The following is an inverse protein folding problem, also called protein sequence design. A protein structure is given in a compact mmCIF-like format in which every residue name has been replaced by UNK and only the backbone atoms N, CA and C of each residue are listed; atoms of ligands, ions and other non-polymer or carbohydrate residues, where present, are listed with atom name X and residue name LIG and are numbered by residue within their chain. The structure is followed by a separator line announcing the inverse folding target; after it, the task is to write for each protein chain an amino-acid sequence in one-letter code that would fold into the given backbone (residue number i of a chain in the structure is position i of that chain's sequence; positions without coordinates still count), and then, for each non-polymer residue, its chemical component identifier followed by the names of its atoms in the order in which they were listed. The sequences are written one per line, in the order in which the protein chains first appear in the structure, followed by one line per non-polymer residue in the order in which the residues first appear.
data_IF_990832636779
#
_entry.id   IF_990832636779
#
_cell.length_a   1.000
_cell.length_b   1.000
_cell.length_c   1.000
_cell.angle_alpha   90.00
_cell.angle_beta   90.00
_cell.angle_gamma   90.00
#
_symmetry.space_group_name_H-M   'P 1'
#
loop_
_entity.id
_entity.type
_entity.pdbx_description
1 polymer ?
#
# COMPACT_ATOMS: atom_id res chain seq x y z
N UNK A 1 -11.53 0.88 -21.01
CA UNK A 1 -11.08 1.86 -19.81
C UNK A 1 -11.04 1.32 -18.61
N UNK A 2 -10.05 1.16 -17.51
CA UNK A 2 -10.48 0.32 -15.92
C UNK A 2 -9.98 1.69 -15.28
N UNK A 3 -10.58 1.18 -13.75
CA UNK A 3 -10.81 2.53 -13.13
C UNK A 3 -10.69 1.61 -11.50
N UNK A 4 -10.35 2.11 -10.60
CA UNK A 4 -9.85 1.33 -9.37
C UNK A 4 -10.08 2.75 -8.07
N UNK A 5 -11.03 2.80 -7.50
CA UNK A 5 -11.35 4.27 -6.36
C UNK A 5 -10.59 2.96 -5.20
N UNK A 6 -9.79 4.13 -4.45
CA UNK A 6 -9.47 3.76 -3.03
C UNK A 6 -10.03 3.24 -2.16
N UNK A 7 -9.69 2.36 -1.33
CA UNK A 7 -10.40 1.24 -0.51
C UNK A 7 -10.23 1.77 0.86
N UNK A 8 -8.98 2.25 1.19
CA UNK A 8 -8.79 2.31 2.53
C UNK A 8 -8.22 3.65 2.54
N UNK A 9 -9.64 4.66 2.83
CA UNK A 9 -9.26 6.51 2.80
C UNK A 9 -8.45 6.80 3.92
N UNK A 10 -7.77 7.42 4.44
CA UNK A 10 -7.78 7.78 5.84
C UNK A 10 -8.49 8.96 5.74
N UNK A 11 -8.58 9.52 7.63
CA UNK A 11 -9.25 10.33 7.97
C UNK A 11 -9.24 11.55 7.09
N UNK A 12 -7.77 11.97 7.38
CA UNK A 12 -6.90 13.19 6.70
C UNK A 12 -7.53 13.39 5.40
N UNK A 13 -7.45 12.45 4.78
CA UNK A 13 -7.69 12.92 3.39
C UNK A 13 -9.12 13.02 2.56
N UNK A 14 -10.25 12.15 3.64
CA UNK A 14 -11.64 12.34 3.43
C UNK A 14 -11.87 13.57 3.78
N UNK A 15 -11.11 14.21 4.83
CA UNK A 15 -11.51 15.52 5.43
C UNK A 15 -10.94 16.49 4.52
N UNK A 16 -9.75 15.92 3.40
CA UNK A 16 -9.18 17.18 2.69
C UNK A 16 -9.81 17.28 1.15
N UNK A 17 -10.22 16.12 0.72
CA UNK A 17 -10.65 15.65 -0.89
C UNK A 17 -11.58 15.15 -1.01
N UNK A 18 -12.56 14.85 -0.14
CA UNK A 18 -13.92 14.40 0.13
C UNK A 18 -14.19 13.45 -0.63
N UNK A 19 -13.48 13.08 -0.52
CA UNK A 19 -13.28 11.31 -1.51
C UNK A 19 -14.16 10.26 -1.05
N UNK A 20 -14.47 9.15 -2.08
CA UNK A 20 -15.95 8.09 -1.00
C UNK A 20 -14.59 7.02 -1.40
N UNK A 21 -15.01 6.01 -0.16
CA UNK A 21 -14.13 4.71 -0.70
C UNK A 21 -14.38 3.67 -1.96
N UNK A 22 -13.93 3.68 -2.30
CA UNK A 22 -14.14 2.08 -3.24
C UNK A 22 -14.57 0.51 -2.74
N UNK A 23 -15.41 -0.36 -3.31
CA UNK A 23 -15.89 -1.37 -3.31
C UNK A 23 -15.23 -2.55 -3.21
N UNK A 24 -14.22 -2.78 -4.76
CA UNK A 24 -14.00 -4.04 -5.37
C UNK A 24 -12.66 -3.19 -5.22
N UNK A 25 -11.70 -4.12 -5.36
CA UNK A 25 -9.90 -4.16 -6.03
C UNK A 25 -10.05 -5.59 -6.87
N UNK A 26 -9.55 -5.28 -8.09
CA UNK A 26 -9.74 -6.72 -9.11
C UNK A 26 -8.52 -6.51 -9.69
N UNK A 27 -8.03 -7.31 -10.11
CA UNK A 27 -6.37 -7.70 -10.83
C UNK A 27 -6.69 -7.08 -12.11
N UNK A 28 -5.88 -6.91 -13.00
CA UNK A 28 -6.28 -6.15 -14.36
C UNK A 28 -5.11 -7.06 -15.32
N UNK A 29 -6.00 -7.96 -16.58
CA UNK A 29 -5.07 -8.51 -17.42
C UNK A 29 -3.88 -7.46 -18.39
N UNK A 30 -3.39 -7.81 -18.74
CA UNK A 30 -2.54 -6.86 -19.62
C UNK A 30 -1.52 -7.64 -20.11
N UNK A 31 -0.76 -6.55 -21.49
CA UNK A 31 0.34 -7.66 -22.16
C UNK A 31 1.48 -7.85 -21.62
N UNK A 32 1.54 -7.80 -20.30
CA UNK A 32 2.62 -7.67 -19.74
C UNK A 32 2.47 -8.45 -18.39
N UNK A 33 1.15 -9.10 -18.42
CA UNK A 33 1.02 -10.31 -17.23
C UNK A 33 -0.21 -9.49 -16.32
N UNK A 34 -0.44 -9.92 -15.31
CA UNK A 34 -2.15 -9.60 -14.41
C UNK A 34 -0.90 -8.58 -13.47
N UNK A 35 -1.96 -7.62 -13.80
CA UNK A 35 -1.15 -6.58 -12.37
C UNK A 35 -2.94 -6.16 -11.61
N UNK A 36 -2.23 -5.96 -10.15
CA UNK A 36 -2.83 -5.18 -9.16
C UNK A 36 -2.26 -4.03 -8.78
N UNK A 37 -3.34 -2.91 -8.06
CA UNK A 37 -2.90 -1.77 -7.78
C UNK A 37 -3.33 -1.44 -6.23
N UNK A 38 -2.53 -0.64 -5.56
CA UNK A 38 -2.61 -0.98 -3.91
C UNK A 38 -2.42 1.00 -3.83
N UNK A 39 -3.38 1.63 -3.50
CA UNK A 39 -3.54 2.85 -3.28
C UNK A 39 -2.76 3.59 -2.29
N UNK A 40 -1.72 3.94 -2.28
CA UNK A 40 -1.20 4.41 -0.71
C UNK A 40 -1.39 3.34 0.37
N UNK A 41 -2.30 3.25 1.64
CA UNK A 41 -2.20 2.81 2.61
C UNK A 41 -2.71 1.70 2.35
N UNK A 42 -3.57 1.57 0.86
CA UNK A 42 -4.24 -0.15 0.74
C UNK A 42 -3.24 -0.78 0.63
N UNK A 43 -2.00 -1.14 0.57
CA UNK A 43 -0.61 -1.58 0.51
C UNK A 43 -0.26 -2.46 2.45
N UNK A 44 -0.83 -1.37 3.44
CA UNK A 44 -0.54 -1.56 4.60
C UNK A 44 -1.87 -3.17 5.06
N UNK A 45 -2.99 -3.47 4.16
CA UNK A 45 -3.79 -4.30 4.09
C UNK A 45 -3.32 -5.29 3.65
N UNK A 46 -2.84 -6.79 4.49
CA UNK A 46 -2.45 -7.79 3.87
C UNK A 46 -3.55 -8.50 3.33
N UNK A 47 -4.90 -8.54 3.37
CA UNK A 47 -5.87 -9.46 2.87
C UNK A 47 -6.08 -9.13 1.18
N UNK A 48 -5.86 -7.53 0.99
CA UNK A 48 -6.04 -6.65 0.05
C UNK A 48 -5.07 -7.20 -0.91
N UNK A 49 -4.16 -7.17 -0.72
CA UNK A 49 -2.80 -7.68 -1.63
C UNK A 49 -3.01 -9.09 -1.44
N UNK A 50 -3.18 -10.16 -0.62
CA UNK A 50 -3.41 -11.57 -1.15
C UNK A 50 -4.64 -11.67 -2.01
N UNK A 51 -6.15 -11.30 -2.07
CA UNK A 51 -6.78 -11.24 -2.81
C UNK A 51 -6.47 -11.10 -4.14
N UNK A 52 -5.50 -9.89 -4.78
CA UNK A 52 -4.97 -9.36 -5.89
C UNK A 52 -4.06 -10.77 -6.82
N UNK A 53 -3.47 -11.14 -5.89
CA UNK A 53 -2.43 -12.32 -6.24
C UNK A 53 -3.07 -13.30 -6.42
N UNK A 54 -4.13 -13.50 -5.44
CA UNK A 54 -5.14 -14.90 -6.20
C UNK A 54 -5.70 -14.81 -6.83
N UNK A 55 -6.21 -13.70 -7.55
CA UNK A 55 -6.86 -13.29 -8.60
C UNK A 55 -5.55 -13.58 -10.01
N UNK A 56 -4.43 -13.47 -9.75
CA UNK A 56 -3.45 -14.28 -10.75
C UNK A 56 -2.69 -12.29 -10.98
N UNK A 57 -2.74 -11.96 -9.76
CA UNK A 57 -1.60 -10.38 -9.71
C UNK A 57 -0.19 -10.64 -9.42
N UNK A 58 0.71 -10.95 -10.52
CA UNK A 58 2.68 -11.10 -10.37
C UNK A 58 3.11 -9.42 -9.97
N UNK A 59 1.45 -8.89 -10.21
CA UNK A 59 2.61 -7.13 -10.53
C UNK A 59 2.05 -6.37 -9.38
N UNK A 60 2.58 -5.62 -8.48
CA UNK A 60 1.54 -4.78 -7.46
C UNK A 60 2.12 -3.57 -7.40
N UNK A 61 1.52 -2.73 -8.23
CA UNK A 61 1.58 -1.15 -8.05
C UNK A 61 0.91 -0.45 -7.23
N UNK A 62 1.66 0.32 -6.38
CA UNK A 62 1.50 1.13 -5.58
C UNK A 62 1.87 2.28 -5.36
N UNK A 63 0.74 3.29 -6.67
CA UNK A 63 1.28 5.02 -6.13
C UNK A 63 0.94 5.49 -4.76
N UNK A 64 1.35 6.54 -4.26
CA UNK A 64 1.26 7.10 -3.14
C UNK A 64 1.81 8.22 -2.97
N UNK A 65 1.14 9.10 -2.02
CA UNK A 65 1.33 10.58 -1.64
C UNK A 65 1.48 10.68 -0.43
N UNK A 66 2.47 10.96 -0.02
CA UNK A 66 3.08 11.10 1.47
C UNK A 66 3.93 12.24 1.65
N UNK A 67 3.75 12.89 2.89
CA UNK A 67 4.24 14.04 3.26
C UNK A 67 5.48 13.81 4.05
N UNK A 68 5.04 12.99 4.73
CA UNK A 68 6.69 12.81 6.41
C UNK A 68 6.94 11.65 5.79
N UNK A 69 8.38 11.63 6.30
CA UNK A 69 9.49 10.02 5.70
C UNK A 69 9.09 9.08 6.82
N UNK A 70 8.08 8.92 7.94
CA UNK A 70 7.85 7.95 8.55
C UNK A 70 6.53 7.30 8.03
N UNK A 71 5.63 8.22 7.30
CA UNK A 71 4.48 7.60 6.47
C UNK A 71 4.70 6.78 5.35
N UNK A 72 6.22 7.47 4.75
CA UNK A 72 6.69 6.35 3.76
C UNK A 72 7.39 5.18 3.95
N UNK A 73 7.86 5.20 5.41
CA UNK A 73 8.69 4.00 5.85
C UNK A 73 7.65 2.84 6.13
N UNK A 74 6.32 3.17 6.48
CA UNK A 74 4.82 2.34 6.61
C UNK A 74 4.79 1.68 5.52
N UNK A 75 4.82 2.69 4.46
CA UNK A 75 4.27 1.95 2.97
C UNK A 75 5.53 1.38 2.52
N UNK A 76 7.07 1.29 2.94
CA UNK A 76 8.18 0.63 1.99
C UNK A 76 7.80 -0.65 2.77
N UNK A 77 7.42 -0.50 4.12
CA UNK A 77 8.21 -2.06 4.91
C UNK A 77 6.60 -3.03 4.78
N UNK A 78 5.40 -2.16 4.40
CA UNK A 78 4.28 -2.90 4.26
C UNK A 78 4.25 -3.75 2.80
N UNK A 79 4.92 -2.67 2.23
CA UNK A 79 5.61 -3.41 0.54
C UNK A 79 6.39 -4.67 0.56
N UNK A 80 7.18 -4.53 1.57
CA UNK A 80 8.00 -5.40 1.81
C UNK A 80 7.83 -6.76 1.77
N UNK A 81 6.59 -6.71 3.26
CA UNK A 81 6.15 -7.86 3.51
C UNK A 81 5.20 -8.84 2.36
N UNK A 82 4.37 -7.41 1.80
CA UNK A 82 3.43 -8.41 0.77
C UNK A 82 4.22 -8.76 -0.34
N UNK A 83 5.75 -8.16 -0.94
CA UNK A 83 6.64 -8.93 -1.60
C UNK A 83 7.23 -10.30 -1.22
N UNK A 84 7.08 -10.97 -0.22
CA UNK A 84 7.40 -12.01 1.16
C UNK A 84 6.53 -12.83 0.87
N UNK A 85 5.37 -12.33 1.45
CA UNK A 85 4.55 -13.15 1.78
C UNK A 85 3.35 -13.85 0.40
N UNK A 86 3.84 -13.04 -1.01
CA UNK A 86 3.04 -13.23 -2.22
C UNK A 86 4.09 -13.34 -2.91
N UNK A 87 3.63 -14.65 -4.48
CA UNK A 87 5.06 -14.30 -5.21
C UNK A 87 4.69 -13.38 -6.28
N UNK A 88 5.13 -11.94 -6.11
CA UNK A 88 4.70 -10.64 -6.70
C UNK A 88 5.92 -10.10 -6.26
N UNK A 89 5.79 -8.77 -7.38
CA UNK A 89 6.82 -7.68 -7.39
C UNK A 89 6.05 -6.79 -6.92
N UNK A 90 6.44 -6.17 -6.22
CA UNK A 90 5.53 -4.96 -5.91
C UNK A 90 6.88 -3.47 -5.67
N UNK A 91 6.08 -2.99 -6.59
CA UNK A 91 6.41 -1.20 -7.18
C UNK A 91 5.88 0.19 -6.01
N UNK A 92 6.93 0.83 -5.80
CA UNK A 92 6.51 2.06 -4.82
C UNK A 92 6.93 3.22 -5.48
N UNK A 93 5.90 3.74 -6.21
CA UNK A 93 6.08 4.98 -6.96
C UNK A 93 5.11 6.08 -6.21
N UNK A 94 6.02 6.92 -5.71
CA UNK A 94 5.44 8.54 -5.20
C UNK A 94 6.07 10.00 -5.74
N UNK A 95 5.14 10.50 -5.38
CA UNK A 95 5.44 12.21 -6.19
C UNK A 95 6.56 12.67 -4.97
N UNK A 96 7.50 13.38 -5.43
CA UNK A 96 8.04 14.88 -5.23
C UNK A 96 7.94 15.51 -5.01
N UNK A 97 8.23 16.65 -4.23
CA UNK A 97 8.42 17.89 -4.24
C UNK A 97 7.49 18.70 -3.90
N UNK A 98 6.97 20.03 -3.97
CA UNK A 98 6.20 21.55 -3.23
C UNK A 98 5.11 21.44 -3.90
N UNK A 99 3.98 21.30 -3.74
CA UNK A 99 2.77 21.94 -5.05
C UNK A 99 2.31 23.06 -4.32
N UNK A 100 2.52 24.63 -4.48
CA UNK A 100 1.55 25.09 -3.69
C UNK A 100 0.14 25.36 -4.41
N UNK A 101 -0.61 26.16 -3.65
CA UNK A 101 -2.32 26.19 -3.72
C UNK A 101 -3.32 25.04 -3.91
N UNK A 102 -2.65 23.77 -3.43
CA UNK A 102 -3.46 22.61 -3.41
C UNK A 102 -3.51 22.28 -2.06
N UNK A 103 -4.78 22.17 -1.51
CA UNK A 103 -5.15 21.56 -0.10
C UNK A 103 -4.67 20.01 -0.29
N UNK A 104 -3.75 19.74 0.45
CA UNK A 104 -3.32 18.06 1.05
C UNK A 104 -2.30 17.96 -0.06
N UNK A 105 -1.69 18.69 -0.49
CA UNK A 105 -0.43 18.59 -1.71
C UNK A 105 0.65 19.46 -1.46
N UNK A 106 1.24 19.25 -0.23
CA UNK A 106 1.80 20.30 0.28
C UNK A 106 3.28 20.01 0.27
N UNK A 107 4.72 19.42 1.14
CA UNK A 107 5.54 18.94 1.06
C UNK A 107 5.24 17.79 0.76
N UNK A 108 5.91 16.91 -0.24
CA UNK A 108 5.46 15.44 -0.54
C UNK A 108 7.38 15.22 -0.17
N UNK A 109 7.05 13.66 0.24
CA UNK A 109 8.24 13.09 0.66
C UNK A 109 8.01 11.24 0.12
N UNK A 110 8.78 11.25 -0.79
CA UNK A 110 8.82 9.48 -1.75
C UNK A 110 10.61 9.51 -2.05
N UNK A 111 10.65 7.89 -1.94
CA UNK A 111 11.54 7.05 -2.94
C UNK A 111 11.03 5.92 -3.72
N UNK A 112 11.05 6.10 -4.58
CA UNK A 112 10.46 5.26 -5.71
C UNK A 112 11.40 3.72 -5.74
N UNK A 113 10.96 2.62 -5.64
CA UNK A 113 11.45 1.53 -5.40
C UNK A 113 10.88 -0.19 -5.99
N UNK A 114 11.18 -0.71 -6.65
CA UNK A 114 11.24 -1.62 -7.06
C UNK A 114 11.64 -3.08 -5.87
N UNK A 115 10.48 -3.70 -5.27
CA UNK A 115 10.65 -4.87 -4.64
C UNK A 115 10.57 -6.45 -5.03
N UNK A 116 11.02 -7.28 -4.49
CA UNK A 116 10.94 -8.73 -5.16
C UNK A 116 10.98 -9.71 -3.35
N UNK A 117 10.82 -10.60 -3.07
CA UNK A 117 11.05 -11.80 -2.28
C UNK A 117 12.51 -11.54 -2.03
N UNK A 118 12.89 -12.36 -0.72
CA UNK A 118 14.05 -12.20 -0.66
C UNK A 118 14.29 -13.51 -0.61
N UNK A 119 15.02 -14.39 -1.81
CA UNK A 119 15.36 -15.91 -2.10
C UNK A 119 16.16 -15.95 -3.10
N UNK A 120 16.60 -17.35 -3.10
CA UNK A 120 17.75 -17.81 -4.21
C UNK A 120 17.15 -16.80 -5.69
N UNK A 121 16.27 -17.42 -6.14
CA UNK A 121 16.07 -17.23 -7.06
C UNK A 121 15.99 -15.40 -7.57
N UNK A 122 15.97 -14.56 -6.12
CA UNK A 122 15.44 -13.16 -6.31
C UNK A 122 16.76 -12.11 -6.09
N UNK A 123 17.14 -10.96 -5.53
CA UNK A 123 17.53 -10.07 -5.51
C UNK A 123 17.33 -10.69 -3.38
N UNK A 124 19.08 -10.62 -3.11
CA UNK A 124 19.33 -10.94 -2.15
C UNK A 124 18.46 -9.79 -0.78
N UNK A 125 18.27 -8.52 -1.18
CA UNK A 125 18.15 -7.83 -0.17
C UNK A 125 16.42 -7.78 -0.60
N UNK A 126 16.25 -8.11 -1.34
CA UNK A 126 14.22 -8.02 -1.95
C UNK A 126 14.28 -6.63 -2.84
N UNK A 127 15.19 -5.93 -2.69
CA UNK A 127 15.54 -4.41 -3.76
C UNK A 127 15.80 -4.98 -4.91
N UNK A 128 15.34 -4.58 -5.90
CA UNK A 128 15.71 -5.12 -7.64
C UNK A 128 16.37 -3.29 -7.87
N UNK A 129 15.68 -2.42 -7.81
CA UNK A 129 15.90 -1.04 -8.00
C UNK A 129 15.58 -0.27 -6.96
N UNK A 130 16.22 0.70 -6.63
CA UNK A 130 15.84 1.97 -5.37
C UNK A 130 16.54 3.23 -6.09
N UNK A 131 15.42 3.98 -6.14
CA UNK A 131 15.36 5.29 -6.25
C UNK A 131 16.19 6.78 -5.41
N UNK A 132 16.89 7.89 -5.86
CA UNK A 132 17.58 8.64 -4.56
C UNK A 132 15.96 9.23 -3.99
N UNK A 133 16.46 9.07 -2.38
CA UNK A 133 14.98 9.96 -1.62
C UNK A 133 14.87 11.37 -2.27
N UNK A 134 13.47 11.95 -2.28
CA UNK A 134 12.74 13.49 -2.82
C UNK A 134 13.62 13.72 -3.97
N UNK A 135 13.93 12.91 -5.41
CA UNK A 135 14.24 13.32 -6.37
C UNK A 135 13.36 12.77 -7.28
N UNK A 136 13.55 13.88 -7.90
CA UNK A 136 12.21 13.54 -9.58
C UNK A 136 13.64 12.54 -10.17
N UNK A 137 12.79 11.79 -10.94
CA UNK A 137 13.86 10.12 -11.34
C UNK A 137 12.93 9.44 -11.79
N UNK A 138 13.36 8.75 -13.44
CA UNK A 138 12.48 7.91 -13.74
C UNK A 138 13.39 6.83 -12.81
N UNK A 139 13.02 5.45 -12.78
CA UNK A 139 13.51 4.14 -12.12
C UNK A 139 12.90 2.88 -13.19
N UNK A 140 14.23 2.62 -13.89
CA UNK A 140 14.05 1.43 -14.53
C UNK A 140 14.34 0.24 -14.05
N UNK A 141 13.65 -1.14 -14.16
CA UNK A 141 14.16 -2.15 -13.43
C UNK A 141 13.42 -3.31 -14.47
N UNK A 142 14.69 -4.33 -14.74
CA UNK A 142 13.84 -5.52 -15.27
C UNK A 142 13.18 -6.12 -14.56
N UNK A 143 11.97 -7.01 -14.61
CA UNK A 143 11.05 -7.44 -13.88
C UNK A 143 10.85 -9.08 -14.75
N UNK A 144 11.21 -9.71 -14.35
CA UNK A 144 11.02 -11.19 -14.65
C UNK A 144 9.95 -12.09 -14.43
N UNK A 145 8.81 -12.23 -14.79
CA UNK A 145 7.75 -12.57 -14.32
C UNK A 145 7.32 -14.16 -14.67
N UNK A 146 8.77 -14.94 -14.97
CA UNK A 146 8.81 -16.34 -15.41
C UNK A 146 9.60 -16.65 -14.14
N UNK A 147 10.17 -15.38 -13.08
CA UNK A 147 10.67 -16.12 -11.94
C UNK A 147 9.60 -16.65 -10.46
N UNK A 148 9.04 -15.66 -10.62
CA UNK A 148 7.74 -15.68 -9.83
C UNK A 148 7.49 -17.42 -9.66
N UNK A 149 6.88 -17.92 -10.85
CA UNK A 149 6.27 -19.23 -11.44
C UNK A 149 7.29 -20.40 -10.35
N UNK A 150 9.15 -20.11 -10.56
CA UNK A 150 9.82 -20.62 -10.01
C UNK A 150 10.18 -20.60 -8.29
N UNK A 151 9.45 -19.99 -7.44
CA UNK A 151 9.21 -19.57 -6.54
C UNK A 151 8.18 -20.44 -5.46
N UNK A 152 7.21 -20.96 -6.35
CA UNK A 152 6.46 -21.97 -5.78
C UNK A 152 7.11 -23.59 -6.25
N UNK A 153 8.33 -23.61 -6.70
CA UNK A 153 8.97 -24.84 -6.59
C UNK A 153 10.51 -24.90 -6.19
N UNK A 154 11.29 -23.79 -6.04
CA UNK A 154 12.66 -23.85 -5.86
C UNK A 154 13.22 -22.89 -4.69
N UNK A 155 11.95 -21.89 -3.96
CA UNK A 155 12.29 -21.49 -2.79
C UNK A 155 12.90 -22.22 -1.74
N UNK A 156 13.68 -21.03 -0.93
CA UNK A 156 14.07 -21.34 0.32
C UNK A 156 12.66 -21.83 1.39
N UNK A 157 11.86 -20.85 1.13
CA UNK A 157 10.19 -21.10 2.09
C UNK A 157 9.13 -20.84 1.09
N UNK A 158 8.91 -22.04 0.17
CA UNK A 158 7.66 -22.35 -0.42
C UNK A 158 6.24 -21.98 0.17
N UNK A 159 6.23 -20.67 0.65
CA UNK A 159 4.81 -20.25 1.59
C UNK A 159 3.80 -20.89 0.50
N UNK A 160 4.11 -20.20 -1.05
CA UNK A 160 3.05 -20.59 -1.57
C UNK A 160 3.02 -22.05 -2.21
N UNK A 161 3.93 -23.39 -1.57
CA UNK A 161 3.67 -24.68 -1.56
C UNK A 161 2.58 -25.77 -1.35
N UNK A 162 1.87 -26.64 -1.92
CA UNK A 162 0.50 -26.71 -1.44
C UNK A 162 0.31 -27.18 -0.23
N UNK A 163 1.64 -27.74 0.33
CA UNK A 163 1.81 -28.26 1.58
C UNK A 163 1.88 -27.39 2.56
N UNK A 164 2.19 -26.38 2.31
CA UNK A 164 2.63 -24.70 3.44
C UNK A 164 1.25 -23.65 3.23
N UNK A 165 0.50 -23.62 2.45
CA UNK A 165 -0.98 -23.21 2.11
C UNK A 165 -2.14 -23.28 3.37
N UNK A 166 -2.18 -23.05 4.25
CA UNK A 166 -2.80 -22.99 5.44
C UNK A 166 -4.63 -23.26 4.70
N UNK A 167 -5.25 -24.32 5.55
CA UNK A 167 -6.79 -24.36 4.77
C UNK A 167 -7.46 -23.13 4.93
N UNK A 168 -8.35 -23.23 3.69
CA UNK A 168 -9.03 -22.07 3.43
C UNK A 168 -10.11 -21.83 4.66
N UNK A 169 -10.44 -22.63 5.34
CA UNK A 169 -11.66 -22.60 6.46
C UNK A 169 -10.86 -21.65 7.50
N UNK A 170 -9.43 -22.11 7.93
CA UNK A 170 -8.97 -21.38 9.08
C UNK A 170 -8.87 -19.38 8.93
N UNK A 171 -9.07 -19.14 7.57
CA UNK A 171 -9.38 -17.59 7.60
C UNK A 171 -10.93 -17.16 7.11
N UNK A 172 -12.01 -17.26 7.35
CA UNK A 172 -12.77 -16.07 6.89
C UNK A 172 -12.84 -15.15 8.19
N UNK A 173 -12.09 -14.34 8.11
CA UNK A 173 -11.81 -13.28 8.91
C UNK A 173 -12.67 -12.22 8.99
N UNK A 174 -13.60 -12.35 10.37
CA UNK A 174 -14.09 -11.09 10.51
C UNK A 174 -13.19 -10.63 11.46
N UNK A 175 -12.22 -9.08 11.54
CA UNK A 175 -11.61 -8.80 12.29
C UNK A 175 -11.99 -9.23 13.79
N UNK A 176 -12.14 -9.77 14.36
CA UNK A 176 -12.50 -9.89 16.11
C UNK A 176 -11.28 -9.35 16.27
N UNK A 177 -10.76 -7.87 16.55
CA UNK A 177 -9.78 -7.37 17.48
C UNK A 177 -10.49 -6.90 18.56
N UNK A 178 -9.95 -7.47 20.08
CA UNK A 178 -10.30 -7.29 21.01
C UNK A 178 -9.34 -6.04 21.14
N UNK A 179 -10.01 -4.86 21.29
CA UNK A 179 -9.13 -3.42 21.43
C UNK A 179 -8.18 -4.01 22.97
N UNK A 180 -6.57 -3.98 22.27
CA UNK A 180 -5.99 -3.73 23.98
C UNK A 180 -6.43 -2.82 24.99
N UNK A 181 -6.80 -3.54 26.08
CA UNK A 181 -7.55 -2.78 27.48
C UNK A 181 -6.31 -1.76 27.92
N UNK A 182 -6.12 -0.71 28.43
CA UNK A 182 -5.03 -0.19 28.90
C UNK A 182 -4.58 -0.42 30.34
N UNK A 183 -5.92 -0.54 31.05
CA UNK A 183 -5.92 -1.17 32.15
C UNK A 183 -5.60 -2.36 32.76
N UNK A 184 -5.50 -3.39 31.81
CA UNK A 184 -4.65 -4.90 32.02
C UNK A 184 -2.67 -4.38 31.15
N UNK A 185 -2.29 -3.09 30.93
CA UNK A 185 -1.34 -3.25 30.58
C UNK A 185 -1.09 -2.12 31.88
N UNK A 186 -1.41 -2.03 33.00
CA UNK A 186 -0.62 -0.82 33.87
C UNK A 186 -0.95 0.54 33.21
N UNK A 187 -1.28 1.15 31.87
CA UNK A 187 -1.14 2.00 31.30
C UNK A 187 -2.05 3.26 31.32
N UNK A 188 -2.19 4.09 32.04
CA UNK A 188 -2.92 5.19 32.52
C UNK A 188 -3.98 5.52 30.97
N UNK A 189 -5.73 5.88 31.08
CA UNK A 189 -5.68 6.15 29.51
C UNK A 189 -5.01 7.55 29.21
N UNK A 190 -4.63 7.36 28.07
CA UNK A 190 -4.14 8.32 27.53
C UNK A 190 -5.13 8.87 27.41
N UNK A 191 -5.20 10.87 27.58
CA UNK A 191 -6.32 11.69 27.64
C UNK A 191 -7.19 12.04 26.30
N UNK A 192 -8.34 12.10 26.28
CA UNK A 192 -8.67 11.95 24.87
C UNK A 192 -7.76 13.10 23.76
N UNK A 193 -7.96 12.56 22.76
CA UNK A 193 -7.13 13.77 21.42
C UNK A 193 -7.67 15.21 21.74
N UNK A 194 -7.05 16.22 21.97
CA UNK A 194 -7.05 17.11 21.80
C UNK A 194 -7.72 17.65 20.70
N UNK A 195 -8.78 17.98 20.33
CA UNK A 195 -8.89 18.20 19.03
C UNK A 195 -7.87 19.31 18.43
N UNK A 196 -6.99 19.67 17.51
CA UNK A 196 -6.58 20.42 17.31
C UNK A 196 -7.32 22.09 16.69
N UNK A 197 -6.49 22.86 17.47
CA UNK A 197 -7.37 23.76 17.64
C UNK A 197 -7.47 25.15 16.71
N UNK A 198 -7.70 24.20 15.15
CA UNK A 198 -8.13 24.62 14.07
C UNK A 198 -9.00 24.78 13.70
N UNK A 199 -10.25 25.91 14.38
CA UNK A 199 -11.25 26.12 13.88
C UNK A 199 -11.14 27.10 12.54
N UNK A 200 -10.98 26.66 11.52
CA UNK A 200 -11.19 27.80 9.92
C UNK A 200 -12.27 28.22 10.27
N UNK A 201 -12.95 29.17 10.21
CA UNK A 201 -14.37 29.18 9.98
C UNK A 201 -14.79 28.86 8.17
N UNK A 202 -15.41 28.76 7.95
CA UNK A 202 -15.52 28.10 6.74
C UNK A 202 -16.86 29.40 5.92
N UNK A 203 -15.73 30.33 4.99
CA UNK A 203 -16.67 31.06 4.29
C UNK A 203 -18.03 30.79 3.61
N UNK A 204 -19.48 31.24 4.13
CA UNK A 204 -20.21 31.14 3.51
C UNK A 204 -20.58 31.03 1.95
N UNK A 205 -20.50 29.62 1.63
CA UNK A 205 -20.55 29.82 -0.36
C UNK A 205 -22.21 30.28 -0.57
N UNK A 206 -22.51 31.42 -1.02
CA UNK A 206 -23.27 32.22 -1.77
C UNK A 206 -22.81 31.16 -2.77
N UNK A 207 -24.04 30.11 -3.45
CA UNK A 207 -24.40 29.70 -4.39
C UNK A 207 -25.41 30.43 -4.89
N UNK A 208 -24.92 31.30 -6.51
CA UNK A 208 -25.79 31.60 -7.65
C UNK A 208 -24.99 30.76 -9.02
N UNK A 209 -24.91 29.71 -9.07
CA UNK A 209 -24.72 29.85 -10.61
C UNK A 209 -25.98 30.24 -11.44
N UNK A 210 -25.51 31.03 -12.40
CA UNK A 210 -26.41 31.48 -13.32
C UNK A 210 -25.08 30.72 -14.89
#
# INVERSE_FOLDING_TARGET
MHHRAKIHIPEAESRTWSTCSGDAADALETDCGTIGILLGQDVESPELARRLVNQGAGLLFTPHCTTLREHYLRLRHAAQARALENPAYVILSGNVGYLQGVSGMGSQYAQNVVLSACDFSHSHDGVIGEGAANTEMLLVADLQPEILCQTHTRSARPTWSRELTPPADLFTARPRYKRLNPQHLGVAPSPAPVAPAYSVPMPASNRSYS
#
